data_IF_806974210981
#
_entry.id   IF_806974210981
#
_cell.length_a   1.000
_cell.length_b   1.000
_cell.length_c   1.000
_cell.angle_alpha   90.00
_cell.angle_beta   90.00
_cell.angle_gamma   90.00
#
_symmetry.space_group_name_H-M   'P 1'
#
loop_
_entity.id
_entity.type
_entity.pdbx_description
1 polymer ?
#
# COMPACT_ATOMS: atom_id res chain seq x y z
N UNK A 1 -7.61 -2.92 -31.04
CA UNK A 1 -7.53 -3.17 -29.31
C UNK A 1 -8.62 -2.35 -28.63
N UNK A 2 -10.08 -3.23 -28.70
CA UNK A 2 -11.28 -2.57 -27.97
C UNK A 2 -11.91 -2.66 -26.87
N UNK A 3 -10.68 -2.20 -25.47
CA UNK A 3 -10.59 -2.65 -24.62
C UNK A 3 -11.20 -1.44 -23.72
N UNK A 4 -12.94 -1.97 -23.94
CA UNK A 4 -13.63 -0.68 -22.92
C UNK A 4 -13.00 -0.72 -21.46
N UNK A 5 -12.80 0.78 -21.18
CA UNK A 5 -12.18 1.21 -20.04
C UNK A 5 -13.21 1.18 -18.68
N UNK A 6 -14.21 1.27 -19.44
CA UNK A 6 -15.82 0.90 -18.33
C UNK A 6 -16.17 -0.65 -17.72
N UNK A 7 -15.51 -1.03 -18.70
CA UNK A 7 -15.49 -2.67 -18.65
C UNK A 7 -14.37 -3.29 -16.78
N UNK A 8 -15.08 -3.98 -16.16
CA UNK A 8 -14.20 -4.79 -15.15
C UNK A 8 -12.54 -4.89 -15.39
N UNK A 9 -12.75 -5.74 -16.78
CA UNK A 9 -11.55 -6.39 -17.07
C UNK A 9 -10.55 -5.08 -17.77
N UNK A 10 -10.99 -3.78 -18.36
CA UNK A 10 -10.14 -2.82 -18.59
C UNK A 10 -9.69 -2.06 -17.39
N UNK A 11 -10.82 -1.73 -16.43
CA UNK A 11 -9.74 -1.51 -15.28
C UNK A 11 -8.74 -1.96 -14.33
N UNK A 12 -9.16 -3.37 -14.36
CA UNK A 12 -8.06 -4.34 -13.93
C UNK A 12 -6.75 -4.58 -14.37
N UNK A 13 -6.85 -4.00 -15.69
CA UNK A 13 -5.57 -3.84 -16.75
C UNK A 13 -5.15 -2.68 -16.50
N UNK A 14 -5.07 -1.89 -16.41
CA UNK A 14 -5.01 -0.47 -16.01
C UNK A 14 -4.49 -0.49 -15.13
N UNK A 15 -4.88 -0.68 -14.07
CA UNK A 15 -4.52 -1.16 -12.18
C UNK A 15 -3.47 -1.69 -12.33
N UNK A 16 -2.94 -3.17 -12.79
CA UNK A 16 -1.98 -3.78 -13.07
C UNK A 16 -0.84 -3.01 -13.72
N UNK A 17 -0.91 -2.86 -14.86
CA UNK A 17 -0.31 -2.24 -15.87
C UNK A 17 0.71 -1.03 -15.02
N UNK A 18 -0.05 -0.25 -14.67
CA UNK A 18 0.48 1.46 -13.45
C UNK A 18 1.38 0.80 -12.16
N UNK A 19 0.84 -0.37 -11.74
CA UNK A 19 0.98 -0.86 -10.57
C UNK A 19 2.50 -1.65 -10.55
N UNK A 20 2.78 -2.04 -11.76
CA UNK A 20 4.01 -2.91 -12.37
C UNK A 20 4.94 -1.87 -12.57
N UNK A 21 4.60 -0.80 -13.68
CA UNK A 21 5.37 0.11 -13.76
C UNK A 21 6.11 1.11 -12.66
N UNK A 22 5.14 1.57 -11.36
CA UNK A 22 5.81 2.32 -10.76
C UNK A 22 6.28 1.25 -9.41
N UNK A 23 5.99 -0.39 -9.32
CA UNK A 23 7.29 -1.39 -8.68
C UNK A 23 8.49 -1.20 -9.48
N UNK A 24 8.23 -1.14 -11.05
CA UNK A 24 10.15 -1.02 -11.71
C UNK A 24 10.53 0.00 -11.82
N UNK A 25 10.05 1.50 -11.34
CA UNK A 25 10.23 3.01 -11.38
C UNK A 25 10.66 2.58 -9.97
N UNK A 26 10.13 2.53 -8.63
CA UNK A 26 10.80 2.55 -7.50
C UNK A 26 11.86 1.63 -7.32
N UNK A 27 12.26 0.49 -8.25
CA UNK A 27 13.52 -0.58 -8.03
C UNK A 27 14.64 0.26 -8.34
N UNK A 28 14.28 1.24 -9.68
CA UNK A 28 15.13 1.32 -10.40
C UNK A 28 15.95 2.94 -9.66
N UNK A 29 14.62 3.65 -9.01
CA UNK A 29 15.22 4.60 -8.15
C UNK A 29 16.27 4.70 -7.19
N UNK A 30 15.54 2.61 -6.26
CA UNK A 30 16.41 2.58 -5.22
C UNK A 30 17.62 2.19 -5.95
N UNK A 31 17.94 1.59 -7.14
CA UNK A 31 19.39 1.07 -7.71
C UNK A 31 20.34 2.65 -7.98
N UNK A 32 19.84 3.62 -8.42
CA UNK A 32 20.34 4.74 -8.87
C UNK A 32 21.02 5.07 -7.66
N UNK A 33 22.06 6.41 -8.50
CA UNK A 33 22.44 7.10 -7.00
C UNK A 33 21.95 7.96 -6.51
N UNK A 34 20.67 8.05 -6.46
CA UNK A 34 20.02 9.23 -6.09
C UNK A 34 19.26 8.18 -4.34
N UNK A 35 19.01 6.79 -4.95
CA UNK A 35 18.69 5.99 -3.83
C UNK A 35 20.03 5.84 -3.02
N UNK A 36 20.78 5.75 -2.88
CA UNK A 36 22.41 5.49 -2.62
C UNK A 36 23.09 6.34 -1.72
N UNK A 37 21.95 8.30 -2.33
CA UNK A 37 22.67 9.53 -1.42
C UNK A 37 21.60 9.83 -0.60
N UNK A 38 20.43 8.78 -0.66
CA UNK A 38 19.58 8.33 0.12
C UNK A 38 19.34 7.73 1.75
N UNK A 39 20.34 6.76 1.00
CA UNK A 39 20.72 5.93 1.90
C UNK A 39 21.81 6.34 3.14
N UNK A 40 22.88 7.52 2.40
CA UNK A 40 23.74 7.94 3.12
C UNK A 40 23.22 8.96 4.28
N UNK A 41 22.30 9.49 3.71
CA UNK A 41 21.03 10.63 4.48
C UNK A 41 20.39 10.14 5.74
N UNK A 42 20.27 9.19 5.33
CA UNK A 42 19.36 8.24 6.50
C UNK A 42 19.90 7.31 7.48
N UNK A 43 21.19 7.57 7.17
CA UNK A 43 21.96 6.84 8.31
C UNK A 43 22.83 8.27 9.32
N UNK A 44 23.11 9.17 8.05
CA UNK A 44 23.57 10.17 9.53
C UNK A 44 24.00 11.26 7.51
N UNK A 45 22.52 12.47 8.69
CA UNK A 45 22.74 13.50 7.65
C UNK A 45 23.83 14.79 7.51
N UNK A 46 24.37 14.80 8.68
CA UNK A 46 25.77 15.94 8.84
C UNK A 46 26.99 14.87 8.06
N UNK A 47 27.14 12.92 7.89
CA UNK A 47 28.37 13.18 7.42
C UNK A 47 27.84 12.88 5.87
N UNK A 48 26.96 13.19 5.42
CA UNK A 48 26.35 12.96 4.12
C UNK A 48 26.28 14.96 3.51
N UNK A 49 26.10 15.53 4.35
CA UNK A 49 26.73 17.03 3.77
C UNK A 49 27.99 17.65 3.86
N UNK A 50 29.50 16.38 4.86
CA UNK A 50 30.65 16.97 4.73
C UNK A 50 31.22 16.11 3.16
N UNK A 51 30.56 14.72 2.78
CA UNK A 51 30.86 14.41 1.42
C UNK A 51 30.53 14.60 0.50
N UNK A 52 29.70 15.92 0.36
CA UNK A 52 29.10 17.15 -0.68
C UNK A 52 28.11 16.96 -1.32
N UNK A 53 26.82 16.43 -0.70
CA UNK A 53 25.26 15.65 -0.78
C UNK A 53 24.96 17.02 0.05
N UNK A 54 24.16 17.99 -1.22
CA UNK A 54 23.09 18.50 -0.79
C UNK A 54 22.14 17.96 -0.31
N UNK A 55 22.13 18.11 0.89
CA UNK A 55 21.17 16.94 2.11
C UNK A 55 19.40 17.67 1.99
N UNK A 56 19.13 19.25 2.09
CA UNK A 56 18.30 19.98 1.72
C UNK A 56 17.51 19.28 0.44
N UNK A 57 17.73 19.56 -0.50
CA UNK A 57 17.93 18.82 -1.97
C UNK A 57 17.08 17.93 -2.08
N UNK A 58 17.95 16.84 -1.49
CA UNK A 58 18.05 15.50 -1.93
C UNK A 58 16.41 15.30 -0.50
N UNK A 59 16.50 15.32 -0.19
CA UNK A 59 15.20 15.62 1.63
C UNK A 59 13.83 15.86 0.10
N UNK A 60 13.75 17.14 -0.13
CA UNK A 60 12.73 17.52 -1.03
C UNK A 60 12.60 16.31 -2.05
N UNK A 61 13.50 15.70 -2.69
CA UNK A 61 13.26 15.13 -3.93
C UNK A 61 12.58 13.80 -3.52
N UNK A 62 13.10 13.10 -2.14
CA UNK A 62 12.42 12.33 -1.40
C UNK A 62 11.09 12.35 -0.87
N UNK A 63 10.54 13.53 -0.64
CA UNK A 63 8.90 14.20 -0.66
C UNK A 63 8.54 13.68 -1.83
N UNK A 64 9.04 14.95 -2.66
CA UNK A 64 8.87 14.80 -4.56
C UNK A 64 8.23 13.33 -4.44
N UNK A 65 9.01 12.21 -4.57
CA UNK A 65 8.79 11.24 -5.09
C UNK A 65 7.82 10.19 -4.52
N UNK A 66 8.00 10.59 -2.88
CA UNK A 66 6.57 10.16 -2.16
C UNK A 66 5.49 10.32 -2.31
N UNK A 67 5.46 11.44 -3.01
CA UNK A 67 3.86 12.19 -3.14
C UNK A 67 3.39 11.48 -4.07
N UNK A 68 4.60 11.96 -5.28
CA UNK A 68 3.91 11.42 -6.70
C UNK A 68 3.31 9.82 -6.67
N UNK A 69 4.17 8.70 -5.96
CA UNK A 69 3.95 7.61 -5.74
C UNK A 69 2.36 7.44 -5.18
N UNK A 70 2.24 8.09 -4.43
CA UNK A 70 0.80 8.25 -3.08
C UNK A 70 -0.22 8.29 -4.09
N UNK A 71 0.10 10.08 -4.91
CA UNK A 71 -0.65 10.36 -5.81
C UNK A 71 -1.14 9.46 -7.06
N UNK A 72 -0.46 8.63 -8.06
CA UNK A 72 -0.95 7.59 -8.57
C UNK A 72 -1.69 6.87 -7.77
N UNK A 73 -1.08 6.13 -7.04
CA UNK A 73 -1.99 5.16 -6.12
C UNK A 73 -3.45 5.57 -5.41
N UNK A 74 -3.61 6.96 -4.93
CA UNK A 74 -4.58 7.26 -4.66
C UNK A 74 -5.98 7.82 -6.01
N UNK A 75 -5.29 7.86 -7.36
CA UNK A 75 -5.95 7.89 -8.26
C UNK A 75 -6.37 6.89 -8.95
N UNK A 76 -5.47 5.76 -8.91
CA UNK A 76 -5.75 4.80 -9.16
C UNK A 76 -6.86 3.59 -8.40
N UNK A 77 -7.07 4.27 -7.24
CA UNK A 77 -7.71 3.57 -6.13
C UNK A 77 -9.46 4.30 -6.03
N UNK A 78 -9.10 5.48 -6.58
CA UNK A 78 -10.53 5.74 -6.48
C UNK A 78 -11.54 5.50 -7.92
N UNK A 79 -10.81 5.23 -8.78
CA UNK A 79 -11.01 4.93 -10.82
C UNK A 79 -10.85 3.58 -10.58
N UNK A 80 -10.70 2.70 -10.07
CA UNK A 80 -10.55 1.58 -10.48
C UNK A 80 -11.78 0.69 -8.88
N UNK A 81 -11.46 1.34 -7.88
CA UNK A 81 -12.46 0.17 -6.61
C UNK A 81 -13.80 1.03 -6.20
N UNK A 82 -13.77 2.33 -6.32
CA UNK A 82 -15.37 3.39 -6.00
C UNK A 82 -15.73 3.38 -7.46
N UNK A 83 -15.16 3.51 -8.54
CA UNK A 83 -16.16 4.49 -9.82
C UNK A 83 -16.21 5.57 -9.37
N UNK A 84 -16.83 6.37 -8.42
CA UNK A 84 -16.99 7.60 -7.85
C UNK A 84 -16.22 8.23 -6.19
N UNK A 85 -15.98 9.24 -6.66
CA UNK A 85 -15.03 9.92 -5.44
C UNK A 85 -15.72 10.19 -3.90
N UNK A 86 -16.69 8.96 -3.27
CA UNK A 86 -16.79 9.31 -2.17
C UNK A 86 -15.62 9.86 -0.74
N UNK A 87 -15.94 11.14 -0.25
CA UNK A 87 -14.83 11.91 0.74
C UNK A 87 -14.98 10.60 2.36
N UNK A 88 -15.93 9.97 2.33
CA UNK A 88 -15.85 8.63 3.27
C UNK A 88 -15.13 7.81 3.05
N UNK A 89 -14.24 7.85 1.93
CA UNK A 89 -13.54 6.28 1.61
C UNK A 89 -11.73 6.64 2.02
N UNK A 90 -11.55 7.92 2.49
CA UNK A 90 -10.22 8.38 2.66
C UNK A 90 -10.57 9.18 4.70
N UNK A 91 -10.81 7.35 5.29
CA UNK A 91 -10.77 7.51 6.99
C UNK A 91 -9.62 7.55 7.35
N UNK A 92 -9.45 7.68 8.88
CA UNK A 92 -8.38 7.07 9.20
C UNK A 92 -8.04 5.54 9.60
N UNK A 93 -8.71 5.00 10.07
CA UNK A 93 -8.75 3.72 9.47
C UNK A 93 -7.80 3.24 8.32
N UNK A 94 -8.24 3.84 7.13
CA UNK A 94 -7.47 3.42 5.78
C UNK A 94 -6.21 4.07 6.41
N UNK A 95 -5.79 5.10 6.61
CA UNK A 95 -4.20 5.86 6.92
C UNK A 95 -3.73 4.70 8.05
N UNK A 96 -3.67 4.31 8.86
CA UNK A 96 -3.55 3.42 10.05
C UNK A 96 -3.45 2.31 9.06
N UNK A 97 -4.35 1.35 8.59
CA UNK A 97 -4.19 0.43 8.00
C UNK A 97 -2.86 -0.26 6.55
N UNK A 98 -2.62 1.51 5.86
CA UNK A 98 -1.59 1.61 5.43
C UNK A 98 -0.37 1.58 6.10
N UNK A 99 -0.38 2.01 7.31
CA UNK A 99 0.89 2.30 7.86
C UNK A 99 1.19 1.07 8.86
N UNK A 100 0.28 0.31 9.63
CA UNK A 100 0.08 -1.01 9.89
C UNK A 100 1.01 -2.08 8.15
N UNK A 101 0.59 -2.04 7.55
CA UNK A 101 1.23 -2.92 6.49
C UNK A 101 2.69 -2.51 6.22
N UNK A 102 2.48 -0.83 6.55
CA UNK A 102 4.40 -0.89 6.57
C UNK A 102 5.18 -0.86 7.38
N UNK A 103 4.97 -0.78 9.07
CA UNK A 103 5.31 -1.39 9.73
C UNK A 103 5.80 -2.51 10.34
N UNK A 104 4.92 -3.68 10.20
CA UNK A 104 4.80 -5.04 9.91
C UNK A 104 5.89 -5.43 8.98
N UNK A 105 5.80 -5.05 7.37
CA UNK A 105 6.32 -4.89 6.40
C UNK A 105 7.90 -4.98 6.52
N UNK A 106 7.95 -4.12 6.96
CA UNK A 106 9.51 -3.26 7.44
C UNK A 106 9.73 -2.33 6.51
N UNK A 107 9.92 -1.14 7.06
CA UNK A 107 10.84 0.23 6.01
C UNK A 107 12.02 0.29 5.44
N UNK A 108 12.99 -1.04 5.65
CA UNK A 108 14.06 -0.79 4.61
C UNK A 108 13.77 -1.39 3.94
N UNK A 109 12.91 -1.96 2.76
CA UNK A 109 13.00 -3.23 1.95
C UNK A 109 11.30 -2.78 1.23
N UNK A 110 11.41 -3.09 -0.13
CA UNK A 110 9.94 -2.81 -1.01
C UNK A 110 9.33 -4.20 -0.94
N UNK A 111 10.21 -5.73 -0.90
CA UNK A 111 9.79 -6.81 -0.84
C UNK A 111 8.88 -7.15 0.47
N UNK A 112 9.30 -6.45 1.75
CA UNK A 112 8.71 -6.27 2.81
C UNK A 112 7.18 -6.02 3.17
N UNK A 113 6.83 -4.99 2.43
CA UNK A 113 5.58 -3.51 2.48
C UNK A 113 4.37 -4.95 1.55
N UNK A 114 4.89 -5.74 0.46
CA UNK A 114 4.09 -6.42 -0.36
C UNK A 114 3.90 -7.87 0.45
N UNK A 115 4.67 -7.79 2.01
CA UNK A 115 4.57 -9.18 2.90
C UNK A 115 3.70 -8.69 3.92
N UNK A 116 3.70 -7.54 4.42
CA UNK A 116 3.07 -6.89 5.41
C UNK A 116 1.61 -6.49 4.62
N UNK A 117 1.22 -6.31 3.84
CA UNK A 117 0.31 -6.36 2.87
C UNK A 117 -0.50 -7.32 2.50
N UNK A 118 0.30 -8.70 2.26
CA UNK A 118 -0.21 -9.65 2.41
C UNK A 118 -1.10 -10.78 3.51
N UNK A 119 0.40 -9.84 5.01
CA UNK A 119 -0.10 -10.56 6.08
C UNK A 119 -1.52 -9.75 6.38
N UNK A 120 -1.78 -7.97 6.08
CA UNK A 120 -2.82 -7.59 6.86
C UNK A 120 -4.23 -7.87 5.62
N UNK A 121 -4.39 -8.29 5.13
CA UNK A 121 -5.18 -8.44 3.83
C UNK A 121 -5.64 -10.08 4.37
N UNK A 122 -4.87 -10.82 4.41
CA UNK A 122 -5.25 -12.16 4.33
C UNK A 122 -5.25 -12.92 6.16
N UNK A 123 -4.94 -12.10 6.62
CA UNK A 123 -5.49 -12.13 8.41
C UNK A 123 -6.84 -12.77 8.65
N UNK A 124 -7.91 -11.47 7.99
CA UNK A 124 -9.35 -11.28 8.24
C UNK A 124 -9.86 -12.72 7.71
N UNK A 125 -9.16 -13.02 6.24
CA UNK A 125 -9.96 -14.13 5.23
C UNK A 125 -9.50 -15.40 5.93
N UNK A 126 -8.20 -15.57 6.57
CA UNK A 126 -8.12 -16.86 6.95
C UNK A 126 -8.83 -17.24 8.29
N UNK A 127 -8.93 -16.11 9.38
CA UNK A 127 -10.03 -16.28 10.44
C UNK A 127 -11.38 -16.60 10.06
N UNK A 128 -11.51 -15.45 8.74
CA UNK A 128 -13.24 -15.88 8.78
C UNK A 128 -13.19 -17.93 8.12
N UNK A 129 -12.46 -17.74 7.37
CA UNK A 129 -12.46 -18.99 6.78
C UNK A 129 -11.83 -20.36 7.48
N UNK A 130 -11.47 -20.11 8.95
CA UNK A 130 -11.36 -21.05 9.96
C UNK A 130 -12.45 -20.91 10.71
N UNK A 131 -13.10 -19.81 10.79
CA UNK A 131 -14.55 -19.99 11.88
C UNK A 131 -15.52 -20.90 11.12
N UNK A 132 -15.36 -20.72 9.70
CA UNK A 132 -16.18 -21.54 8.55
C UNK A 132 -16.03 -22.83 9.07
N UNK A 133 -14.59 -23.54 9.20
CA UNK A 133 -14.53 -25.01 9.44
C UNK A 133 -14.55 -25.50 10.53
N UNK A 134 -14.49 -24.42 11.57
CA UNK A 134 -14.53 -24.79 12.85
C UNK A 134 -15.99 -25.08 13.44
N UNK A 135 -16.78 -24.40 12.81
CA UNK A 135 -18.47 -24.27 13.27
C UNK A 135 -18.60 -23.82 15.07
N UNK A 136 -17.61 -22.60 14.89
CA UNK A 136 -17.71 -21.73 15.95
C UNK A 136 -19.05 -20.64 15.78
N UNK A 137 -19.72 -21.27 14.42
CA UNK A 137 -20.89 -19.90 13.98
C UNK A 137 -22.04 -20.24 15.22
N UNK A 138 -22.08 -21.14 15.89
CA UNK A 138 -22.77 -21.15 16.80
C UNK A 138 -22.73 -20.29 18.45
N UNK A 139 -21.26 -19.92 18.41
CA UNK A 139 -20.77 -19.03 19.45
C UNK A 139 -20.86 -17.45 18.81
N UNK A 140 -20.37 -17.23 17.70
CA UNK A 140 -20.89 -15.66 17.42
C UNK A 140 -21.85 -15.55 16.88
N UNK A 141 -23.19 -16.24 17.02
CA UNK A 141 -24.28 -15.93 17.02
C UNK A 141 -25.43 -15.65 17.75
N UNK A 142 -25.39 -14.41 18.59
CA UNK A 142 -26.17 -13.88 19.75
C UNK A 142 -27.61 -14.28 18.95
N UNK A 143 -27.66 -13.98 17.62
CA UNK A 143 -29.25 -14.42 16.81
C UNK A 143 -30.03 -15.19 16.67
N UNK A 144 -29.10 -16.57 16.74
CA UNK A 144 -29.78 -17.83 16.84
C UNK A 144 -30.51 -17.93 17.84
N UNK A 145 -29.72 -17.48 19.01
CA UNK A 145 -30.09 -17.72 20.54
C UNK A 145 -31.87 -17.10 21.06
N UNK A 146 -31.84 -15.81 20.17
CA UNK A 146 -33.15 -15.09 20.40
C UNK A 146 -34.14 -15.27 19.91
N UNK A 147 -34.05 -16.57 18.93
CA UNK A 147 -35.36 -17.42 17.81
C UNK A 147 -35.64 -18.50 18.79
N UNK A 148 -34.73 -18.15 19.85
CA UNK A 148 -35.22 -20.02 20.58
C UNK A 148 -35.51 -19.41 22.30
N UNK A 149 -36.72 -17.95 22.51
CA UNK A 149 -37.12 -17.58 22.92
C UNK A 149 -38.65 -17.11 22.47
#
# INVERSE_FOLDING_TARGET
LDYDLQSATGRYYLVIATTVLLIALAFAIVKSRVGREWMAIRDMDVAASVIGIRVARRKLLSFGISSFFLGIAGALWAFGYLGTSDAHAFNLDKSFQILFIVIIGGVATIFGNFLGAAFIVLTPILLDRLSLIIDLSFLGDQGALANLQ
#
